data_IF_043761374136
#
_entry.id   IF_043761374136
#
_cell.length_a   1.000
_cell.length_b   1.000
_cell.length_c   1.000
_cell.angle_alpha   90.00
_cell.angle_beta   90.00
_cell.angle_gamma   90.00
#
_symmetry.space_group_name_H-M   'P 1'
#
loop_
_entity.id
_entity.type
_entity.pdbx_description
1 polymer ?
#
# COMPACT_ATOMS: atom_id res chain seq x y z
N UNK A 1 2.43 -13.59 10.47
CA UNK A 1 1.86 -12.98 10.17
C UNK A 1 1.31 -12.37 11.64
N UNK A 2 0.88 -10.89 12.23
CA UNK A 2 1.02 -10.44 13.42
C UNK A 2 0.09 -9.23 13.54
N UNK A 3 -0.34 -8.91 14.86
CA UNK A 3 -1.28 -8.16 15.57
C UNK A 3 0.09 -7.25 16.56
N UNK A 4 0.36 -5.60 16.20
CA UNK A 4 0.70 -5.05 17.31
C UNK A 4 0.02 -4.50 18.28
N UNK A 5 1.01 -3.24 19.36
CA UNK A 5 0.14 -2.61 20.24
C UNK A 5 -1.01 -2.02 19.36
N UNK A 6 -2.62 -1.36 20.49
CA UNK A 6 -3.29 -0.43 19.64
C UNK A 6 -2.99 0.81 19.67
N UNK A 7 -1.67 1.33 19.99
CA UNK A 7 -1.00 2.78 19.90
C UNK A 7 -0.47 2.65 19.01
N UNK A 8 0.09 1.70 18.35
CA UNK A 8 0.79 1.69 16.43
C UNK A 8 -0.12 2.83 15.88
N UNK A 9 1.06 3.81 14.88
CA UNK A 9 0.31 4.72 14.27
C UNK A 9 -1.22 5.23 14.64
N UNK A 10 -0.97 5.65 16.10
CA UNK A 10 -2.20 6.30 16.65
C UNK A 10 -2.55 7.50 15.81
N UNK A 11 -1.34 8.29 15.79
CA UNK A 11 -1.83 9.56 15.24
C UNK A 11 -2.19 10.00 13.51
N UNK A 12 -2.32 8.27 12.71
CA UNK A 12 -2.20 8.50 11.70
C UNK A 12 -3.76 8.95 10.84
N UNK A 13 -4.52 9.41 10.23
CA UNK A 13 -5.19 10.19 9.56
C UNK A 13 -5.73 9.27 8.44
N UNK A 14 -6.66 8.14 8.93
CA UNK A 14 -7.35 7.28 8.03
C UNK A 14 -8.30 7.66 6.46
N UNK A 15 -8.57 8.79 7.26
CA UNK A 15 -9.83 9.89 6.15
C UNK A 15 -9.04 10.86 4.91
N UNK A 16 -8.15 10.62 5.83
CA UNK A 16 -7.27 11.77 4.70
C UNK A 16 -6.14 10.98 4.02
N UNK A 17 -5.77 9.81 4.33
CA UNK A 17 -5.44 8.86 3.74
C UNK A 17 -6.32 8.43 2.58
N UNK A 18 -7.04 8.29 2.62
CA UNK A 18 -8.50 7.60 1.64
C UNK A 18 -8.54 8.56 0.74
N UNK A 19 -8.58 9.91 1.18
CA UNK A 19 -9.14 11.41 0.42
C UNK A 19 -8.18 11.88 -0.31
N UNK A 20 -6.78 11.57 -0.19
CA UNK A 20 -5.74 11.98 -0.83
C UNK A 20 -5.98 11.15 -2.25
N UNK A 21 -6.14 9.96 -1.83
CA UNK A 21 -6.42 8.40 -2.91
C UNK A 21 -7.35 8.81 -3.98
N UNK A 22 -8.92 9.43 -3.19
CA UNK A 22 -9.36 9.32 -4.10
C UNK A 22 -9.39 10.89 -5.18
N UNK A 23 -8.01 11.94 -4.59
CA UNK A 23 -7.97 12.71 -5.15
C UNK A 23 -6.85 12.66 -6.77
N UNK A 24 -6.07 11.68 -6.21
CA UNK A 24 -4.65 11.19 -7.09
C UNK A 24 -4.78 10.12 -7.42
N UNK A 25 -6.25 9.19 -7.81
CA UNK A 25 -6.29 8.17 -8.55
C UNK A 25 -5.88 8.10 -9.75
N UNK A 26 -6.44 9.18 -10.35
CA UNK A 26 -6.45 9.21 -11.90
C UNK A 26 -5.57 10.26 -12.85
N UNK A 27 -4.80 10.89 -11.87
CA UNK A 27 -3.76 11.75 -11.72
C UNK A 27 -2.77 11.92 -11.06
N UNK A 28 -0.74 11.77 -11.28
CA UNK A 28 0.29 12.21 -11.09
C UNK A 28 -0.05 12.77 -9.92
N UNK A 29 0.32 12.83 -8.46
CA UNK A 29 0.83 14.59 -7.84
C UNK A 29 1.83 14.90 -8.47
N UNK A 30 2.29 16.15 -8.91
CA UNK A 30 3.22 16.77 -9.10
C UNK A 30 4.55 16.90 -8.43
N UNK A 31 4.32 16.96 -6.79
CA UNK A 31 5.30 16.71 -5.93
C UNK A 31 6.11 15.45 -6.07
N UNK A 32 5.75 14.41 -6.63
CA UNK A 32 6.00 13.10 -6.45
C UNK A 32 6.60 12.78 -7.98
N UNK A 33 7.99 11.55 -7.73
CA UNK A 33 8.09 11.25 -9.12
C UNK A 33 6.85 10.15 -9.74
N UNK A 34 6.35 10.31 -10.83
CA UNK A 34 5.61 9.37 -11.70
C UNK A 34 6.32 8.00 -12.45
N UNK A 35 6.02 6.97 -11.73
CA UNK A 35 6.62 5.65 -12.20
C UNK A 35 5.42 4.51 -12.99
N UNK A 36 4.63 5.79 -13.29
CA UNK A 36 3.86 5.03 -14.36
C UNK A 36 4.33 4.80 -15.80
N UNK A 37 3.46 4.69 -17.13
CA UNK A 37 4.20 4.74 -18.18
C UNK A 37 5.01 5.17 -19.04
N UNK A 38 5.86 4.48 -19.32
CA UNK A 38 7.61 4.45 -19.31
C UNK A 38 8.50 4.63 -18.66
N UNK A 39 8.00 3.77 -17.84
CA UNK A 39 9.21 3.66 -16.19
C UNK A 39 9.79 2.07 -15.77
N UNK A 40 10.35 1.44 -15.30
CA UNK A 40 10.91 0.37 -15.08
C UNK A 40 9.17 -0.31 -13.60
N UNK A 41 8.28 0.46 -13.72
CA UNK A 41 7.10 0.13 -12.19
C UNK A 41 7.26 0.56 -11.29
N UNK A 42 6.33 0.15 -10.37
CA UNK A 42 6.61 0.71 -8.93
C UNK A 42 5.25 1.64 -8.81
N UNK A 43 4.65 2.56 -9.90
CA UNK A 43 3.75 3.65 -9.50
C UNK A 43 2.79 2.78 -8.55
N UNK A 44 2.19 1.63 -8.14
CA UNK A 44 1.41 1.49 -7.23
C UNK A 44 1.30 1.81 -6.07
N UNK A 45 2.79 1.43 -5.71
CA UNK A 45 3.57 1.60 -4.46
C UNK A 45 4.22 2.72 -3.80
N UNK A 46 4.31 3.44 -5.38
CA UNK A 46 4.92 4.84 -5.10
C UNK A 46 3.29 5.83 -4.32
N UNK A 47 2.24 5.62 -5.00
CA UNK A 47 1.00 6.06 -5.01
C UNK A 47 0.00 5.98 -3.54
N UNK A 48 0.10 4.14 -3.24
CA UNK A 48 -0.10 4.11 -1.88
C UNK A 48 0.95 4.96 -0.61
N UNK A 49 1.98 4.88 -1.07
CA UNK A 49 3.13 5.89 0.04
C UNK A 49 2.93 6.89 0.12
N UNK A 50 2.48 7.62 -0.83
CA UNK A 50 2.19 9.47 -1.09
C UNK A 50 0.90 9.43 -0.10
N UNK A 51 -0.28 8.51 -0.22
CA UNK A 51 -1.30 8.64 1.03
C UNK A 51 -1.14 8.51 2.19
N UNK A 52 -0.42 7.22 2.13
CA UNK A 52 0.15 7.30 3.64
C UNK A 52 0.77 8.12 4.34
N UNK A 53 2.13 8.91 3.51
CA UNK A 53 2.80 9.95 4.13
C UNK A 53 2.15 11.49 3.85
N UNK A 54 1.76 11.79 2.82
CA UNK A 54 1.38 13.08 2.34
C UNK A 54 -0.44 13.50 2.82
N UNK A 55 -1.27 12.51 2.93
CA UNK A 55 -2.50 11.99 2.99
C UNK A 55 -2.59 11.70 4.19
N UNK A 56 -2.49 10.86 5.05
CA UNK A 56 -3.02 10.61 6.41
C UNK A 56 -1.39 10.80 7.35
N UNK A 57 -0.59 12.01 7.14
CA UNK A 57 0.59 12.47 8.09
C UNK A 57 1.32 11.13 8.89
N UNK A 58 1.70 9.93 8.04
CA UNK A 58 2.39 8.72 8.62
C UNK A 58 3.98 9.40 8.48
N UNK A 59 4.61 9.34 9.50
CA UNK A 59 5.84 10.00 9.98
C UNK A 59 6.93 8.90 8.58
N UNK A 60 7.98 9.45 8.12
CA UNK A 60 8.69 8.96 7.72
C UNK A 60 9.79 7.72 8.61
N UNK A 61 9.90 6.52 8.16
CA UNK A 61 10.83 5.70 9.23
C UNK A 61 12.27 5.38 8.46
N UNK A 62 13.17 5.63 9.06
CA UNK A 62 14.87 5.92 8.32
C UNK A 62 15.19 6.90 8.30
N UNK A 63 16.72 7.15 7.73
CA UNK A 63 17.50 8.06 7.90
C UNK A 63 17.86 8.28 6.52
N UNK A 64 17.81 9.74 6.06
CA UNK A 64 18.05 9.71 4.47
C UNK A 64 20.03 9.68 4.32
N UNK A 65 19.99 8.99 3.40
CA UNK A 65 21.35 8.27 2.71
C UNK A 65 21.60 7.23 3.33
N UNK A 66 20.89 6.49 3.79
CA UNK A 66 20.69 5.31 4.53
C UNK A 66 19.65 4.45 3.68
N UNK A 67 20.24 4.14 2.22
CA UNK A 67 18.52 3.15 1.76
C UNK A 67 19.87 2.01 1.85
N UNK A 68 20.22 1.19 2.60
CA UNK A 68 20.82 -0.06 2.90
C UNK A 68 19.83 -1.24 4.25
N UNK A 69 18.81 -0.51 4.54
CA UNK A 69 18.12 -1.49 5.15
C UNK A 69 16.55 -2.17 4.53
N UNK A 70 16.48 -3.40 4.65
CA UNK A 70 15.38 -3.33 3.65
C UNK A 70 13.87 -3.17 4.94
N UNK A 71 13.51 -1.61 5.60
CA UNK A 71 12.88 -1.70 6.64
C UNK A 71 12.94 -0.29 6.95
N UNK A 72 13.68 0.37 6.24
CA UNK A 72 13.35 1.69 5.37
C UNK A 72 12.30 2.14 4.86
N UNK A 73 11.33 2.87 5.05
CA UNK A 73 10.64 3.68 4.47
C UNK A 73 10.72 5.19 4.17
N UNK A 74 10.89 5.74 2.99
CA UNK A 74 11.19 7.56 2.70
C UNK A 74 10.93 7.58 1.34
N UNK A 75 10.65 9.30 1.48
CA UNK A 75 11.06 9.60 -0.04
C UNK A 75 11.89 11.45 -0.16
N UNK A 76 12.96 11.06 -0.92
CA UNK A 76 13.64 12.35 -1.07
C UNK A 76 14.01 12.86 -2.55
N UNK A 77 12.69 12.92 -3.01
CA UNK A 77 12.92 12.60 -4.57
C UNK A 77 13.55 14.53 -5.34
N UNK A 78 12.90 14.47 -6.60
CA UNK A 78 13.93 15.54 -7.37
C UNK A 78 12.57 17.12 -6.95
N UNK A 79 11.85 17.00 -6.44
CA UNK A 79 11.14 18.11 -5.17
C UNK A 79 11.38 18.25 -3.81
N UNK A 80 12.31 16.95 -3.29
CA UNK A 80 12.65 17.11 -1.99
C UNK A 80 14.53 17.05 -1.95
N UNK A 81 15.08 17.74 -1.54
CA UNK A 81 16.67 17.63 -1.41
C UNK A 81 16.97 16.78 -0.74
N UNK A 82 17.99 15.32 -1.09
CA UNK A 82 19.33 15.13 -2.28
C UNK A 82 19.16 13.96 -3.27
N UNK A 83 19.77 14.23 -4.35
CA UNK A 83 19.51 13.78 -5.33
C UNK A 83 20.08 11.98 -5.41
N UNK A 84 20.86 11.98 -4.67
CA UNK A 84 21.70 10.73 -5.07
C UNK A 84 21.62 9.21 -4.32
N UNK A 85 20.27 9.50 -3.62
CA UNK A 85 19.46 8.31 -3.44
C UNK A 85 17.97 8.46 -2.85
N UNK A 86 17.16 9.06 -4.05
CA UNK A 86 15.93 10.21 -2.97
C UNK A 86 14.67 9.34 -2.99
N UNK A 87 14.76 7.72 -2.35
CA UNK A 87 13.65 7.22 -1.91
C UNK A 87 14.74 5.82 -1.39
N UNK A 88 13.43 5.04 -0.10
CA UNK A 88 13.79 3.24 -0.18
C UNK A 88 13.15 2.97 -1.28
N UNK A 89 13.64 1.46 -1.37
CA UNK A 89 13.10 0.39 -2.16
C UNK A 89 11.34 0.19 -2.09
N UNK A 90 11.23 -0.28 -0.34
CA UNK A 90 9.91 0.00 0.21
C UNK A 90 9.02 1.02 -0.20
N UNK A 91 9.52 2.25 -0.91
CA UNK A 91 8.62 3.30 -1.26
C UNK A 91 7.88 2.99 -2.17
N UNK A 92 8.50 2.51 -3.16
CA UNK A 92 7.85 1.74 -4.45
C UNK A 92 7.78 0.45 -5.15
N UNK A 93 8.70 -0.08 -4.37
CA UNK A 93 9.11 -1.71 -4.48
C UNK A 93 7.59 -2.20 -4.04
N UNK A 94 6.77 -3.26 -4.73
CA UNK A 94 5.05 -3.60 -3.97
C UNK A 94 5.54 -4.69 -2.73
N UNK A 95 6.66 -5.05 -3.37
CA UNK A 95 7.63 -6.69 -1.99
C UNK A 95 8.12 -5.75 -0.89
N UNK A 96 9.03 -4.63 -1.20
CA UNK A 96 9.89 -4.45 0.22
C UNK A 96 8.69 -3.39 0.38
N UNK A 97 7.66 -3.16 -0.08
CA UNK A 97 6.32 -2.26 1.16
C UNK A 97 6.19 -3.05 2.01
N UNK A 98 5.88 -4.68 1.34
CA UNK A 98 5.64 -5.60 2.42
C UNK A 98 6.47 -5.92 3.24
N UNK A 99 7.87 -5.88 2.93
CA UNK A 99 9.22 -5.83 3.82
C UNK A 99 9.21 -4.89 5.02
N UNK A 100 8.80 -3.99 4.90
CA UNK A 100 8.60 -3.06 5.71
C UNK A 100 7.79 -3.04 6.87
N UNK A 101 6.18 -2.95 6.16
CA UNK A 101 4.58 -2.85 7.02
C UNK A 101 4.53 -3.95 7.70
N UNK A 102 4.93 -5.10 6.98
CA UNK A 102 4.30 -6.66 6.86
C UNK A 102 5.53 -7.37 7.57
N UNK A 103 5.07 -8.68 6.60
CA UNK A 103 6.45 -10.23 7.03
C UNK A 103 6.19 -10.52 5.45
N UNK A 104 7.49 -10.82 5.36
CA UNK A 104 7.78 -11.97 4.24
C UNK A 104 8.83 -13.13 4.93
N UNK A 105 7.69 -14.56 4.82
CA UNK A 105 8.81 -15.51 5.74
C UNK A 105 8.62 -15.58 7.18
N UNK A 106 7.93 -14.79 7.86
CA UNK A 106 7.85 -14.06 9.37
C UNK A 106 8.78 -13.30 9.38
N UNK A 107 9.48 -12.69 8.59
CA UNK A 107 10.47 -11.17 8.76
C UNK A 107 10.51 -10.25 8.21
N UNK A 108 10.58 -9.13 8.65
CA UNK A 108 10.14 -7.79 8.37
C UNK A 108 9.92 -6.77 9.21
N UNK A 109 9.94 -5.29 9.09
CA UNK A 109 9.67 -4.60 10.04
C UNK A 109 8.27 -4.17 10.71
N UNK A 110 7.32 -4.64 10.43
CA UNK A 110 6.16 -5.05 11.21
C UNK A 110 5.18 -3.63 11.38
N UNK A 111 5.53 -2.35 10.66
CA UNK A 111 5.34 -1.13 10.59
C UNK A 111 3.87 -0.94 11.01
N UNK A 112 2.57 -1.78 10.07
CA UNK A 112 1.58 -2.04 10.58
C UNK A 112 1.19 -1.91 11.30
N UNK A 113 -0.29 -2.16 12.60
CA UNK A 113 -0.69 -2.65 13.62
C UNK A 113 -0.96 -4.09 13.18
N UNK A 114 -2.11 -4.47 11.97
CA UNK A 114 -1.96 -5.52 12.23
C UNK A 114 -1.81 -6.02 10.48
N UNK A 115 -1.19 -6.99 10.00
CA UNK A 115 -1.13 -7.69 8.54
C UNK A 115 -1.88 -9.18 8.70
N UNK A 116 -2.68 -9.43 7.86
CA UNK A 116 -3.97 -10.25 7.45
C UNK A 116 -3.25 -10.98 5.88
N UNK A 117 -3.28 -12.36 5.97
CA UNK A 117 -2.86 -12.81 4.77
C UNK A 117 -4.54 -14.29 4.41
N UNK A 118 -5.04 -13.71 3.04
CA UNK A 118 -6.02 -14.63 2.74
C UNK A 118 -5.31 -15.19 1.32
N UNK A 119 -5.86 -16.53 1.44
CA UNK A 119 -5.80 -17.09 -0.22
C UNK A 119 -7.15 -16.43 -1.08
N UNK A 120 -6.68 -16.63 -2.03
CA UNK A 120 -7.82 -15.60 -3.39
C UNK A 120 -9.11 -16.85 -3.17
N UNK A 121 -8.97 -18.19 -2.73
CA UNK A 121 -9.84 -18.89 -2.58
C UNK A 121 -10.83 -18.73 -1.48
N UNK A 122 -10.34 -18.49 -0.05
CA UNK A 122 -10.98 -17.82 1.66
C UNK A 122 -11.83 -16.55 1.06
N UNK A 123 -11.23 -15.63 -0.03
CA UNK A 123 -11.98 -14.70 -0.08
C UNK A 123 -12.81 -14.38 -1.36
N UNK A 124 -13.09 -15.57 -1.92
CA UNK A 124 -14.04 -15.85 -2.75
C UNK A 124 -15.03 -16.49 -2.49
N UNK A 125 -14.96 -17.36 -1.09
CA UNK A 125 -15.71 -18.19 -0.61
C UNK A 125 -16.40 -16.84 0.11
N UNK A 126 -15.70 -16.67 1.37
CA UNK A 126 -16.53 -15.71 2.36
C UNK A 126 -15.44 -14.48 2.19
N UNK A 127 -15.73 -13.20 1.75
CA UNK A 127 -15.32 -11.77 1.51
C UNK A 127 -15.60 -11.43 3.30
N UNK A 128 -16.28 -11.55 4.14
CA UNK A 128 -16.23 -10.88 4.65
C UNK A 128 -15.65 -10.53 6.11
N UNK A 129 -14.43 -11.52 6.30
CA UNK A 129 -13.19 -11.30 7.32
C UNK A 129 -12.42 -9.86 7.02
N UNK A 130 -11.97 -9.92 5.57
CA UNK A 130 -11.49 -9.05 5.10
C UNK A 130 -12.02 -7.58 5.46
N UNK A 131 -13.33 -7.61 5.06
CA UNK A 131 -14.75 -6.51 4.80
C UNK A 131 -14.41 -5.91 6.15
N UNK A 132 -14.63 -6.82 7.40
CA UNK A 132 -14.59 -6.18 8.40
C UNK A 132 -13.43 -5.86 9.28
N UNK A 133 -12.31 -6.30 8.88
CA UNK A 133 -11.12 -5.95 9.16
C UNK A 133 -10.36 -4.85 8.56
N UNK A 134 -10.66 -4.31 7.50
CA UNK A 134 -9.99 -2.86 6.61
C UNK A 134 -10.80 -2.13 6.89
N UNK A 135 -10.16 -1.07 6.93
CA UNK A 135 -10.93 0.30 6.74
C UNK A 135 -10.26 1.52 5.70
N UNK A 136 -11.11 2.54 5.46
CA UNK A 136 -10.48 3.47 4.56
C UNK A 136 -8.92 3.95 4.80
N UNK A 137 -8.17 4.07 3.97
CA UNK A 137 -6.55 4.25 4.43
C UNK A 137 -5.81 2.75 4.67
N UNK A 138 -6.27 1.76 4.26
CA UNK A 138 -5.84 0.75 5.17
C UNK A 138 -5.16 0.14 3.50
N UNK A 139 -4.32 -0.65 3.47
CA UNK A 139 -3.43 -1.36 2.11
C UNK A 139 -4.28 -2.74 2.00
N UNK A 140 -3.74 -2.92 0.31
CA UNK A 140 -4.28 -4.46 -0.15
C UNK A 140 -3.10 -4.83 -0.91
N UNK A 141 -2.38 -6.04 -0.30
CA UNK A 141 -1.34 -6.63 -1.54
C UNK A 141 -1.51 -7.31 -2.10
N UNK A 142 -1.43 -7.79 -3.48
CA UNK A 142 -1.77 -9.21 -4.42
C UNK A 142 0.08 -9.65 -4.74
N UNK A 143 -0.26 -11.10 -4.22
CA UNK A 143 0.71 -11.97 -4.15
C UNK A 143 0.59 -12.96 -5.07
N UNK A 144 1.50 -13.33 -5.86
CA UNK A 144 1.84 -14.31 -7.05
C UNK A 144 2.10 -15.84 -6.35
N UNK A 145 1.84 -17.03 -6.81
CA UNK A 145 1.81 -18.08 -6.05
C UNK A 145 3.42 -18.28 -5.51
N UNK A 146 4.59 -17.51 -6.13
CA UNK A 146 6.02 -17.95 -5.70
C UNK A 146 5.72 -16.70 -4.54
N UNK A 147 5.07 -16.43 -4.00
CA UNK A 147 5.11 -15.43 -2.78
C UNK A 147 5.51 -14.37 -2.56
N UNK A 148 5.88 -13.22 -4.07
CA UNK A 148 6.15 -12.21 -4.61
C UNK A 148 4.72 -11.08 -4.66
N UNK A 149 5.15 -10.22 -3.29
CA UNK A 149 4.35 -8.95 -3.96
C UNK A 149 4.48 -8.46 -5.08
N UNK A 150 3.52 -8.65 -6.26
CA UNK A 150 3.02 -7.50 -7.90
C UNK A 150 2.73 -6.72 -7.77
N UNK A 151 1.32 -6.56 -6.76
CA UNK A 151 0.64 -5.25 -6.44
C UNK A 151 0.72 -4.25 -5.14
N UNK A 152 0.21 -3.28 -5.57
CA UNK A 152 -0.16 -2.70 -3.80
C UNK A 152 -1.51 -1.73 -4.15
N UNK A 153 -2.78 -1.63 -3.16
CA UNK A 153 -4.03 -0.57 -3.89
C UNK A 153 -4.34 -0.37 -2.03
N UNK A 154 -4.62 0.92 -2.50
CA UNK A 154 -4.94 1.58 -0.93
C UNK A 154 -7.16 1.21 -0.87
N UNK A 155 -7.27 1.01 0.42
CA UNK A 155 -8.80 1.05 0.43
C UNK A 155 -9.28 2.32 0.91
N UNK A 156 -9.87 3.35 -0.35
CA UNK A 156 -10.61 4.46 -0.68
C UNK A 156 -11.93 4.64 -0.40
N UNK A 157 -12.94 3.63 -0.19
CA UNK A 157 -14.39 3.42 0.10
C UNK A 157 -14.55 1.96 0.70
N UNK A 158 -16.24 2.50 0.36
CA UNK A 158 -17.16 0.64 0.64
C UNK A 158 -17.97 0.62 -0.74
N UNK A 159 -18.27 -0.51 -1.31
CA UNK A 159 -19.35 -0.74 -2.22
C UNK A 159 -20.48 -1.82 -1.67
N UNK A 160 -21.50 -1.79 -2.59
CA UNK A 160 -22.62 -2.73 -2.13
C UNK A 160 -22.39 -4.16 -2.06
N UNK A 161 -23.10 -4.78 -0.91
CA UNK A 161 -23.30 -5.91 -0.68
C UNK A 161 -21.56 -6.24 0.10
N UNK A 162 -21.28 -5.57 1.07
CA UNK A 162 -19.94 -5.64 1.70
C UNK A 162 -18.61 -5.93 0.97
N UNK A 163 -18.83 -5.36 0.43
CA UNK A 163 -17.47 -4.58 -0.86
C UNK A 163 -16.57 -3.63 -0.51
N UNK A 164 -15.19 -3.82 -0.31
CA UNK A 164 -14.17 -2.89 -0.35
C UNK A 164 -13.91 -2.38 -1.74
N UNK A 165 -14.26 -0.86 -1.67
CA UNK A 165 -13.48 -0.04 -2.81
C UNK A 165 -11.83 0.36 -2.60
N UNK A 166 -11.04 0.35 -3.87
CA UNK A 166 -9.98 0.45 -3.94
C UNK A 166 -9.57 1.47 -4.74
N UNK A 167 -8.10 1.94 -4.84
CA UNK A 167 -7.58 2.69 -5.49
C UNK A 167 -6.46 2.48 -6.05
N UNK A 168 -5.68 2.46 -7.15
CA UNK A 168 -4.73 2.47 -7.45
C UNK A 168 -4.11 3.58 -8.60
N UNK A 169 -2.49 3.38 -8.95
CA UNK A 169 -1.76 3.18 -9.79
C UNK A 169 -1.44 1.63 -10.35
N UNK A 170 -0.90 2.00 -11.37
CA UNK A 170 0.20 0.76 -12.14
C UNK A 170 0.48 1.29 -13.21
N UNK A 171 1.60 0.26 -13.94
CA UNK A 171 2.62 0.72 -15.16
C UNK A 171 1.99 1.35 -16.49
N UNK A 172 0.43 0.44 -16.18
CA UNK A 172 -0.23 1.49 -17.89
C UNK A 172 -1.67 3.08 -16.63
N UNK A 173 -0.79 3.78 -17.03
CA UNK A 173 -2.05 4.96 -16.96
C UNK A 173 -2.97 4.66 -17.22
N UNK A 174 -3.41 3.67 -18.30
CA UNK A 174 -5.03 3.81 -18.31
C UNK A 174 -5.87 2.46 -17.64
N UNK A 175 -5.14 2.19 -16.76
CA UNK A 175 -5.82 0.94 -15.69
C UNK A 175 -5.84 1.69 -13.90
N UNK A 176 -5.46 3.11 -14.26
CA UNK A 176 -5.14 3.56 -12.78
C UNK A 176 -7.03 4.37 -12.42
N UNK A 177 -7.19 3.78 -11.24
CA UNK A 177 -8.57 3.97 -10.80
C UNK A 177 -8.45 4.10 -9.45
N UNK A 178 -9.84 4.19 -8.84
CA UNK A 178 -10.79 5.06 -8.03
C UNK A 178 -11.79 3.92 -7.15
N UNK A 179 -12.39 3.44 -8.49
CA UNK A 179 -13.80 2.53 -8.07
C UNK A 179 -13.59 0.98 -8.19
N UNK A 180 -12.38 0.36 -8.05
CA UNK A 180 -12.28 -0.98 -7.94
C UNK A 180 -12.51 -1.34 -6.83
N UNK A 181 -13.75 -2.71 -7.48
CA UNK A 181 -14.14 -3.34 -6.26
C UNK A 181 -13.08 -4.62 -6.06
N UNK A 182 -13.13 -4.52 -5.11
CA UNK A 182 -11.81 -5.61 -3.89
C UNK A 182 -12.15 -6.85 -4.34
N UNK A 183 -13.45 -6.81 -3.86
CA UNK A 183 -14.31 -8.53 -4.00
C UNK A 183 -14.06 -8.80 -5.07
N UNK A 184 -14.49 -8.31 -6.34
CA UNK A 184 -13.87 -8.85 -8.00
C UNK A 184 -12.44 -9.00 -8.11
N UNK A 185 -11.45 -8.31 -7.18
CA UNK A 185 -10.15 -8.84 -7.88
C UNK A 185 -9.48 -9.38 -6.81
N UNK A 186 -10.23 -10.18 -6.16
CA UNK A 186 -9.20 -11.17 -5.43
C UNK A 186 -8.62 -12.49 -5.87
N UNK A 187 -9.04 -12.81 -7.36
CA UNK A 187 -8.44 -13.73 -8.17
C UNK A 187 -6.84 -12.77 -9.14
N UNK A 188 -6.58 -12.00 -8.80
CA UNK A 188 -5.63 -11.29 -9.58
C UNK A 188 -4.29 -11.84 -9.12
N UNK A 189 -4.41 -11.97 -7.79
CA UNK A 189 -2.80 -13.17 -6.81
C UNK A 189 -3.36 -14.45 -6.85
N UNK A 190 -2.62 -14.91 -6.23
CA UNK A 190 -3.03 -16.50 -5.65
C UNK A 190 -3.36 -16.23 -3.64
N UNK A 191 -2.52 -15.01 -3.52
CA UNK A 191 -3.13 -14.55 -2.03
C UNK A 191 -3.52 -12.84 -1.67
N UNK A 192 -3.91 -12.13 -0.88
CA UNK A 192 -4.27 -11.53 -0.49
C UNK A 192 -3.64 -11.34 0.64
N UNK A 193 -2.45 -9.64 0.66
CA UNK A 193 -1.89 -9.78 2.00
C UNK A 193 -2.76 -8.29 2.47
N UNK A 194 -3.07 -8.16 3.81
CA UNK A 194 -4.25 -7.27 4.00
C UNK A 194 -3.33 -6.55 5.23
N UNK A 195 -2.95 -5.21 4.87
CA UNK A 195 -1.85 -4.16 5.95
C UNK A 195 -2.80 -3.30 6.40
N UNK A 196 -3.49 -3.46 7.55
CA UNK A 196 -3.78 -2.91 8.84
C UNK A 196 -3.27 -1.63 9.73
N UNK A 197 -2.64 0.06 9.12
CA UNK A 197 -1.73 0.63 9.14
C UNK A 197 -2.02 1.14 10.96
N UNK A 198 -3.16 1.22 10.96
CA UNK A 198 -3.46 1.49 12.78
C UNK A 198 -4.28 0.39 13.18
N UNK A 199 -5.28 0.45 14.73
CA UNK A 199 -6.01 -0.42 15.30
C UNK A 199 -7.57 0.21 14.77
#
# INVERSE_FOLDING_TARGET
>A
MFTNSTSTNSSFNRGAAADYAETWATQANPNYANYGSNSDGGDCTNFVSQALYEGGGLPFNGTKGQNRNTVDWYYYGPHVPPSTNPRTSSWTGAHQFREHFAVINDQGGKKAYRATKYTSQELSNNFQPIYNELYRGDIVQHVNSAGHTIHSQIVNGYGPGNDLKVAQHSVNNGTWNKDISLKSYVAYGSWIVSIKIKS
#
